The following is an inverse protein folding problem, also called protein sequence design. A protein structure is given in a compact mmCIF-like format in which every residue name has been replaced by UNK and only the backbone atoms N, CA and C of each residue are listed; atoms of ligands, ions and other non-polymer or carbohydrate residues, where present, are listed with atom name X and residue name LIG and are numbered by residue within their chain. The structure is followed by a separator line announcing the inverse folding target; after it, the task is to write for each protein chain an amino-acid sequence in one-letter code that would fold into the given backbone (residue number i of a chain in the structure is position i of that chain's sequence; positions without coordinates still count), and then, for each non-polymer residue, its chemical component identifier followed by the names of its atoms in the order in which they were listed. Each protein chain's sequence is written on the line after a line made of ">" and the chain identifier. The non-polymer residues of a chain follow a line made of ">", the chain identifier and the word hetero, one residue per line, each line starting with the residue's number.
data_IF_047592804935
#
_entry.id   IF_047592804935
#
_cell.length_a   1.000
_cell.length_b   1.000
_cell.length_c   1.000
_cell.angle_alpha   90.00
_cell.angle_beta   90.00
_cell.angle_gamma   90.00
#
_symmetry.space_group_name_H-M   'P 1'
#
loop_
_entity.id
_entity.type
_entity.pdbx_description
1 polymer ?
#
# COMPACT_ATOMS: atom_id res chain seq x y z
N UNK A 1 -5.97 -8.55 3.32
CA UNK A 1 -7.53 -7.86 3.35
C UNK A 1 -7.70 -7.20 4.06
N UNK A 2 -7.93 -7.35 5.58
CA UNK A 2 -8.12 -6.86 6.23
C UNK A 2 -7.57 -5.76 6.75
N UNK A 3 -6.51 -5.96 7.28
CA UNK A 3 -5.44 -5.38 7.73
C UNK A 3 -4.98 -4.07 7.06
N UNK A 4 -5.27 -3.24 6.05
CA UNK A 4 -5.34 -2.46 5.20
C UNK A 4 -6.63 -1.87 5.33
N UNK A 5 -7.87 -1.85 5.35
CA UNK A 5 -9.17 -1.90 5.53
C UNK A 5 -9.66 -1.31 6.48
N UNK A 6 -9.09 -1.98 8.04
CA UNK A 6 -9.14 -1.76 9.42
C UNK A 6 -8.02 0.14 9.28
N UNK A 7 -7.64 0.70 8.08
CA UNK A 7 -6.44 1.31 8.33
C UNK A 7 -7.07 2.55 7.14
N UNK A 8 -8.06 2.93 6.85
CA UNK A 8 -8.84 3.62 5.87
C UNK A 8 -8.36 3.73 4.22
N UNK A 9 -7.85 2.00 4.00
CA UNK A 9 -8.26 1.80 2.39
C UNK A 9 -9.42 1.60 1.97
N UNK A 10 -9.89 1.47 1.03
CA UNK A 10 -10.65 1.10 0.47
C UNK A 10 -10.67 -0.47 -0.25
N UNK A 11 -11.62 -1.57 -0.13
CA UNK A 11 -11.35 -2.47 -0.88
C UNK A 11 -10.57 -2.93 -2.18
N UNK A 12 -11.20 -2.15 -2.89
CA UNK A 12 -10.44 -1.98 -4.11
C UNK A 12 -8.89 -1.96 -4.00
N UNK A 13 -8.51 -0.58 -3.29
CA UNK A 13 -7.06 -0.36 -3.14
C UNK A 13 -6.54 -1.57 -2.39
N UNK A 14 -7.24 -1.68 -1.30
CA UNK A 14 -6.83 -2.94 -0.73
C UNK A 14 -5.65 -4.84 -1.74
N UNK A 15 -7.27 -4.58 -2.27
CA UNK A 15 -6.84 -5.59 -3.57
C UNK A 15 -5.47 -5.17 -4.50
N UNK A 16 -5.78 -3.73 -4.91
CA UNK A 16 -4.52 -3.28 -5.99
C UNK A 16 -3.67 -3.83 -5.16
N UNK A 17 -3.08 -3.26 -4.29
CA UNK A 17 -1.46 -3.35 -3.21
C UNK A 17 -1.37 -4.69 -3.35
N UNK A 18 -1.85 -5.88 -2.70
CA UNK A 18 -1.69 -7.17 -2.57
C UNK A 18 -1.07 -7.55 -3.87
N UNK A 19 -2.54 -7.60 -5.11
CA UNK A 19 -1.73 -7.59 -6.58
C UNK A 19 -0.69 -7.15 -6.96
N UNK A 20 -0.31 -6.05 -6.69
CA UNK A 20 1.21 -4.99 -6.66
C UNK A 20 2.37 -5.77 -6.19
N UNK A 21 1.89 -6.43 -5.04
CA UNK A 21 2.86 -7.18 -4.17
C UNK A 21 3.48 -8.50 -4.88
N UNK A 22 2.38 -9.19 -4.64
CA UNK A 22 2.38 -10.59 -5.85
C UNK A 22 2.95 -10.12 -7.02
N UNK A 23 2.40 -9.35 -7.53
CA UNK A 23 3.54 -9.24 -9.08
C UNK A 23 4.79 -9.00 -8.82
N UNK A 24 5.24 -8.63 -7.89
CA UNK A 24 6.48 -7.58 -8.04
C UNK A 24 7.61 -8.77 -7.07
N UNK A 25 6.97 -9.48 -5.59
CA UNK A 25 7.80 -10.37 -4.79
C UNK A 25 7.41 -11.97 -4.85
N UNK A 26 6.65 -12.09 -6.11
CA UNK A 26 5.93 -13.43 -5.77
C UNK A 26 5.19 -14.09 -5.14
N UNK A 27 4.81 -13.17 -3.86
CA UNK A 27 4.30 -13.35 -2.67
C UNK A 27 3.04 -12.56 -2.25
N UNK A 28 2.53 -13.01 -1.50
CA UNK A 28 1.47 -12.15 -0.76
C UNK A 28 1.70 -11.55 0.23
N UNK A 29 1.69 -9.94 0.73
CA UNK A 29 2.47 -9.35 2.04
C UNK A 29 2.30 -10.19 3.00
N UNK A 30 3.11 -10.39 3.29
CA UNK A 30 3.22 -11.14 5.33
C UNK A 30 3.89 -10.28 6.31
N UNK A 31 4.34 -9.11 5.65
CA UNK A 31 4.57 -7.70 6.83
C UNK A 31 4.58 -6.63 6.37
N UNK A 32 4.48 -5.28 7.95
CA UNK A 32 3.68 -3.98 7.36
C UNK A 32 4.75 -3.63 6.52
N UNK A 33 6.40 -4.08 6.59
CA UNK A 33 6.89 -3.33 5.31
C UNK A 33 6.29 -4.04 4.20
N UNK A 34 5.87 -4.72 3.77
CA UNK A 34 5.73 -5.80 2.33
C UNK A 34 4.41 -4.66 1.94
N UNK A 35 3.35 -4.10 2.96
CA UNK A 35 2.27 -3.52 2.77
C UNK A 35 2.57 -2.04 2.16
N UNK A 36 3.60 -1.57 2.79
CA UNK A 36 4.56 -0.08 2.60
C UNK A 36 5.10 0.03 1.62
N UNK A 37 5.98 -1.31 0.84
CA UNK A 37 6.50 -1.46 -0.09
C UNK A 37 5.40 -1.29 -1.44
N UNK A 38 4.46 -2.19 -0.96
CA UNK A 38 3.37 -2.18 -2.15
C UNK A 38 2.15 -0.95 -2.52
N UNK A 39 2.11 -0.13 -1.27
CA UNK A 39 1.72 1.14 -1.47
C UNK A 39 2.00 2.28 -2.44
N UNK A 40 3.55 1.88 -1.97
CA UNK A 40 4.33 3.36 -2.97
C UNK A 40 4.84 2.58 -4.09
N UNK A 41 4.59 1.42 -4.39
CA UNK A 41 4.76 0.49 -5.90
C UNK A 41 2.92 1.63 -7.18
N UNK A 42 2.05 1.25 -5.92
CA UNK A 42 0.83 1.87 -6.81
C UNK A 42 0.97 3.18 -6.69
N UNK A 43 1.65 3.99 -6.07
CA UNK A 43 1.52 5.23 -6.07
C UNK A 43 2.58 5.79 -7.12
N UNK A 44 3.56 5.30 -7.59
CA UNK A 44 4.25 5.29 -8.78
C UNK A 44 3.98 5.72 -9.72
N UNK A 45 3.02 5.05 -10.48
CA UNK A 45 1.78 4.52 -11.42
C UNK A 45 0.81 5.62 -11.57
N UNK A 46 0.25 6.99 -10.51
CA UNK A 46 -0.54 7.87 -10.62
C UNK A 46 -0.28 8.95 -10.91
N UNK A 47 -1.24 9.30 -12.37
CA UNK A 47 -0.94 10.32 -13.10
C UNK A 47 -0.56 11.72 -12.30
N UNK A 48 -1.53 12.15 -11.24
CA UNK A 48 -2.01 13.21 -10.94
C UNK A 48 -1.05 13.14 -9.25
N UNK A 49 -0.13 14.23 -8.76
CA UNK A 49 0.83 14.14 -7.69
C UNK A 49 0.48 14.25 -6.56
N UNK A 50 -1.34 14.87 -6.52
CA UNK A 50 -1.73 14.79 -5.48
C UNK A 50 -2.41 13.37 -4.84
N UNK A 51 -2.73 12.88 -5.45
CA UNK A 51 -3.46 10.98 -5.38
C UNK A 51 -1.83 10.42 -5.13
N UNK A 52 -0.92 10.99 -5.47
CA UNK A 52 0.67 9.76 -5.34
C UNK A 52 0.65 10.72 -3.98
N UNK A 53 1.15 11.69 -3.58
CA UNK A 53 1.03 12.65 -1.85
C UNK A 53 0.38 11.64 -1.09
N UNK A 54 -1.16 11.51 -1.07
CA UNK A 54 -1.86 10.67 -0.45
C UNK A 54 -1.49 9.28 -0.21
N UNK A 55 -1.56 8.57 -1.57
CA UNK A 55 -0.72 7.59 -0.68
C UNK A 55 0.32 7.04 0.04
N UNK A 56 1.52 8.02 -0.87
CA UNK A 56 2.81 7.37 0.19
C UNK A 56 2.68 8.43 1.73
N UNK A 57 1.27 9.65 2.00
CA UNK A 57 1.29 10.04 3.14
C UNK A 57 1.06 8.41 3.80
N UNK A 58 -0.21 7.59 3.81
CA UNK A 58 -0.71 6.82 4.13
C UNK A 58 0.18 5.77 4.58
N UNK A 59 1.28 5.33 3.35
CA UNK A 59 2.59 4.09 3.82
C UNK A 59 3.77 4.46 5.02
N UNK A 60 3.65 5.94 4.64
CA UNK A 60 4.76 6.90 5.59
C UNK A 60 3.38 6.24 7.28
N UNK A 61 2.41 6.96 7.37
CA UNK A 61 2.04 6.83 8.49
C UNK A 61 1.62 4.84 9.13
N UNK A 62 1.80 4.08 8.32
CA UNK A 62 1.79 2.94 8.69
C UNK A 62 2.90 2.04 8.78
N UNK A 63 3.75 2.40 8.30
CA UNK A 63 5.65 2.61 8.77
C UNK A 63 5.52 3.03 10.24
N UNK A 64 5.24 4.52 10.33
CA UNK A 64 5.49 5.06 11.66
C UNK A 64 4.42 4.46 13.03
N UNK A 65 3.91 3.83 12.68
CA UNK A 65 3.06 2.83 13.68
C UNK A 65 3.88 1.19 13.88
N UNK A 66 4.46 0.76 12.87
CA UNK A 66 5.40 -0.23 13.66
C UNK A 66 6.85 -0.02 13.86
N UNK A 67 7.04 1.17 13.82
CA UNK A 67 8.38 1.37 14.79
C UNK A 67 8.14 1.97 15.88
#
# INVERSE_FOLDING_TARGET
>A
MEFLRKRGFSKADTAKIIETVLAEEGRKPASVFDFVQGITAVARDKPHQDARLDLEGKAKKLLDRAA
#
